data_IF_209413920787
#
_entry.id   IF_209413920787
#
_cell.length_a   1.000
_cell.length_b   1.000
_cell.length_c   1.000
_cell.angle_alpha   90.00
_cell.angle_beta   90.00
_cell.angle_gamma   90.00
#
_symmetry.space_group_name_H-M   'P 1'
#
loop_
_entity.id
_entity.type
_entity.pdbx_description
1 polymer ?
#
# COMPACT_ATOMS: atom_id res chain seq x y z
N UNK A 1 -1.34 -33.34 -18.05
CA UNK A 1 -1.89 -32.44 -18.54
C UNK A 1 -2.29 -32.12 -19.87
N UNK A 2 -3.91 -31.84 -20.14
CA UNK A 2 -3.85 -31.14 -21.73
C UNK A 2 -4.27 -30.16 -21.96
N UNK A 3 -3.84 -29.51 -22.55
CA UNK A 3 -3.56 -28.30 -22.81
C UNK A 3 -4.22 -27.83 -24.07
N UNK A 4 -5.10 -27.23 -24.39
CA UNK A 4 -5.87 -26.95 -25.29
C UNK A 4 -5.69 -24.67 -25.67
N UNK A 5 -5.38 -25.06 -27.09
CA UNK A 5 -5.33 -23.67 -27.43
C UNK A 5 -6.76 -22.83 -28.11
N UNK A 6 -7.30 -21.74 -27.61
CA UNK A 6 -8.00 -21.11 -27.53
C UNK A 6 -7.96 -19.51 -28.11
N UNK A 7 -8.75 -18.85 -28.72
CA UNK A 7 -8.74 -17.36 -28.64
C UNK A 7 -9.86 -17.27 -27.33
N UNK A 8 -9.46 -15.98 -26.37
CA UNK A 8 -9.73 -14.95 -25.59
C UNK A 8 -10.95 -14.81 -26.02
N UNK A 9 -11.52 -14.29 -27.13
CA UNK A 9 -13.26 -13.94 -27.61
C UNK A 9 -13.77 -14.79 -27.92
N UNK A 10 -13.14 -16.21 -27.98
CA UNK A 10 -14.32 -17.48 -28.17
C UNK A 10 -14.91 -17.91 -26.69
N UNK A 11 -14.12 -17.30 -25.80
CA UNK A 11 -14.52 -18.43 -24.20
C UNK A 11 -14.81 -16.63 -23.29
N UNK A 12 -14.69 -15.65 -23.68
CA UNK A 12 -15.14 -14.47 -22.84
C UNK A 12 -15.93 -13.34 -23.43
N UNK A 13 -16.83 -12.71 -23.20
CA UNK A 13 -17.31 -11.15 -23.62
C UNK A 13 -16.26 -9.77 -22.80
N UNK A 14 -16.36 -9.23 -23.63
CA UNK A 14 -15.92 -7.80 -23.42
C UNK A 14 -16.63 -6.83 -23.25
N UNK A 15 -16.84 -5.88 -22.68
CA UNK A 15 -17.56 -4.64 -22.54
C UNK A 15 -16.70 -3.28 -21.52
N UNK A 16 -16.85 -2.20 -22.22
CA UNK A 16 -16.69 -0.96 -21.72
C UNK A 16 -17.18 -0.77 -20.34
N UNK A 17 -16.88 0.13 -19.42
CA UNK A 17 -17.70 0.77 -18.11
C UNK A 17 -18.30 1.87 -18.57
N UNK A 18 -19.22 2.77 -17.60
CA UNK A 18 -19.92 3.60 -18.15
C UNK A 18 -18.85 4.98 -17.78
N UNK A 19 -19.12 5.73 -19.15
CA UNK A 19 -19.00 7.42 -19.20
C UNK A 19 -19.76 8.14 -18.70
N UNK A 20 -19.00 9.11 -17.58
CA UNK A 20 -20.18 9.85 -17.06
C UNK A 20 -19.00 11.16 -16.56
N UNK A 21 -19.23 12.30 -16.05
CA UNK A 21 -18.54 13.30 -15.71
C UNK A 21 -18.61 13.57 -14.39
N UNK A 22 -17.99 14.25 -13.85
CA UNK A 22 -17.58 14.71 -12.49
C UNK A 22 -19.11 15.02 -11.17
N UNK A 23 -20.02 15.30 -12.06
CA UNK A 23 -21.22 15.69 -11.41
C UNK A 23 -22.21 14.44 -11.23
N UNK A 24 -22.00 13.00 -11.09
CA UNK A 24 -22.29 11.85 -11.26
C UNK A 24 -21.77 11.37 -9.97
N UNK A 25 -21.27 11.88 -9.51
CA UNK A 25 -20.59 11.06 -8.16
C UNK A 25 -21.59 11.86 -7.00
N UNK A 26 -22.04 10.58 -6.66
CA UNK A 26 -23.15 10.90 -5.57
C UNK A 26 -23.15 9.08 -4.92
N UNK A 27 -24.18 9.62 -3.82
CA UNK A 27 -24.08 8.11 -3.10
C UNK A 27 -25.50 7.00 -4.10
N UNK A 28 -24.85 5.57 -4.67
CA UNK A 28 -25.82 5.54 -5.71
C UNK A 28 -25.65 4.05 -5.49
N UNK A 29 -24.76 3.81 -6.50
CA UNK A 29 -23.84 2.33 -6.98
C UNK A 29 -22.36 2.64 -6.88
N UNK A 30 -22.05 1.30 -6.44
CA UNK A 30 -20.37 1.22 -6.59
C UNK A 30 -19.69 1.42 -7.64
N UNK A 31 -18.37 1.77 -7.40
CA UNK A 31 -17.88 2.13 -8.72
C UNK A 31 -16.45 1.69 -8.98
N UNK A 32 -15.86 1.09 -9.53
CA UNK A 32 -14.57 0.70 -9.89
C UNK A 32 -13.85 1.59 -10.92
N UNK A 33 -13.42 2.36 -10.72
CA UNK A 33 -12.20 2.70 -10.87
C UNK A 33 -10.84 3.20 -11.15
N UNK A 34 -10.24 3.56 -12.29
CA UNK A 34 -8.32 3.17 -12.45
C UNK A 34 -7.99 3.29 -11.06
N UNK A 35 -8.59 4.60 -9.83
CA UNK A 35 -7.30 4.57 -8.51
C UNK A 35 -7.54 3.33 -7.90
N UNK A 36 -8.71 2.76 -7.93
CA UNK A 36 -9.14 1.15 -7.46
C UNK A 36 -7.91 0.37 -7.64
N UNK A 37 -7.43 0.09 -8.57
CA UNK A 37 -6.34 -0.72 -8.82
C UNK A 37 -5.12 -0.82 -8.05
N UNK A 38 -4.60 -1.67 -7.89
CA UNK A 38 -3.35 -1.75 -7.00
C UNK A 38 -3.38 -3.12 -7.01
N UNK A 39 -2.24 -4.01 -6.07
CA UNK A 39 -1.73 -5.33 -6.51
C UNK A 39 -2.66 -5.85 -5.88
N UNK A 40 -3.92 -5.53 -5.64
CA UNK A 40 -5.25 -6.32 -4.98
C UNK A 40 -5.65 -7.47 -5.95
N UNK A 41 -5.80 -8.47 -5.21
CA UNK A 41 -6.63 -9.51 -6.59
C UNK A 41 -8.19 -9.82 -6.43
N UNK A 42 -8.74 -8.56 -5.40
CA UNK A 42 -10.49 -8.35 -5.38
C UNK A 42 -10.41 -6.93 -4.95
N UNK A 43 -11.87 -6.35 -5.29
CA UNK A 43 -11.72 -4.86 -5.11
C UNK A 43 -11.94 -5.00 -3.40
N UNK A 44 -11.61 -3.67 -2.96
CA UNK A 44 -12.10 -3.31 -1.61
C UNK A 44 -13.43 -2.67 -1.76
N UNK A 45 -14.89 -2.89 -1.71
CA UNK A 45 -15.83 -2.95 -1.78
C UNK A 45 -16.29 -1.26 -0.98
N UNK A 46 -15.59 -1.39 0.37
CA UNK A 46 -15.77 -0.40 1.37
C UNK A 46 -15.15 0.84 1.09
N UNK A 47 -14.02 0.92 0.33
CA UNK A 47 -13.49 2.30 -0.17
C UNK A 47 -13.31 2.40 -1.49
N UNK A 48 -14.64 1.97 -2.57
CA UNK A 48 -15.16 2.57 -3.61
C UNK A 48 -16.20 3.78 -3.57
N UNK A 49 -15.92 4.63 -4.41
CA UNK A 49 -16.77 5.93 -5.12
C UNK A 49 -18.01 4.94 -5.17
N UNK A 50 -19.20 6.00 -5.48
CA UNK A 50 -20.53 5.99 -5.70
C UNK A 50 -20.78 7.09 -6.84
N UNK A 51 -21.52 6.19 -7.70
CA UNK A 51 -22.30 7.03 -8.74
C UNK A 51 -23.64 7.03 -8.59
N UNK A 52 -24.65 8.22 -8.96
CA UNK A 52 -25.86 7.92 -8.96
C UNK A 52 -26.38 6.56 -9.75
N UNK A 53 -27.58 6.23 -9.33
CA UNK A 53 -28.33 4.64 -9.63
C UNK A 53 -28.97 5.10 -11.45
N UNK A 54 -28.94 6.06 -11.60
CA UNK A 54 -30.08 6.45 -12.82
C UNK A 54 -29.43 6.44 -13.81
N UNK A 55 -27.83 6.90 -13.89
CA UNK A 55 -26.73 6.56 -15.12
C UNK A 55 -26.36 5.00 -15.08
N UNK A 56 -26.59 3.97 -14.42
CA UNK A 56 -26.24 2.68 -14.46
C UNK A 56 -27.03 1.61 -14.69
N UNK A 57 -27.23 1.15 -15.91
CA UNK A 57 -28.05 -0.11 -16.35
C UNK A 57 -27.69 -1.35 -15.53
N UNK A 58 -28.08 -2.36 -16.00
CA UNK A 58 -28.54 -3.80 -15.55
C UNK A 58 -27.52 -4.22 -16.00
N UNK A 59 -27.32 -4.07 -17.11
CA UNK A 59 -26.29 -4.73 -17.91
C UNK A 59 -24.94 -4.08 -17.54
N UNK A 60 -25.23 -2.71 -17.53
CA UNK A 60 -23.18 -2.39 -16.86
C UNK A 60 -22.89 -3.03 -15.14
N UNK A 61 -23.83 -3.09 -14.70
CA UNK A 61 -23.59 -3.98 -13.33
C UNK A 61 -22.51 -5.67 -13.09
N UNK A 62 -21.43 -5.14 -12.24
CA UNK A 62 -20.50 -6.41 -12.36
C UNK A 62 -21.24 -7.59 -11.72
N UNK A 63 -21.16 -8.73 -11.90
CA UNK A 63 -20.97 -10.16 -11.14
C UNK A 63 -20.28 -11.04 -11.29
N UNK A 64 -20.53 -11.94 -9.60
CA UNK A 64 -19.85 -12.65 -9.09
C UNK A 64 -19.20 -13.87 -10.49
N UNK A 65 -17.19 -13.78 -10.90
CA UNK A 65 -16.86 -13.97 -11.94
C UNK A 65 -16.16 -13.00 -12.74
N UNK A 66 -16.35 -11.66 -13.02
CA UNK A 66 -16.17 -10.61 -13.65
C UNK A 66 -14.69 -10.53 -13.32
N UNK A 67 -13.81 -10.15 -14.62
CA UNK A 67 -12.60 -9.88 -14.35
C UNK A 67 -12.34 -8.38 -15.00
N UNK A 68 -12.10 -7.00 -14.44
CA UNK A 68 -11.93 -6.01 -14.38
C UNK A 68 -10.79 -5.91 -14.80
N UNK A 69 -10.20 -4.81 -16.10
CA UNK A 69 -9.24 -4.63 -16.37
C UNK A 69 -8.81 -2.95 -16.01
N UNK A 70 -7.61 -2.62 -16.21
CA UNK A 70 -7.34 -0.88 -16.97
C UNK A 70 -7.16 -0.89 -18.39
N UNK A 71 -7.93 0.11 -18.87
CA UNK A 71 -8.17 0.17 -19.95
C UNK A 71 -7.39 1.47 -20.44
N UNK A 72 -7.27 2.64 -20.35
CA UNK A 72 -6.27 3.81 -20.25
C UNK A 72 -5.98 4.39 -18.51
N UNK A 73 -4.68 4.67 -19.02
CA UNK A 73 -3.99 5.50 -17.82
C UNK A 73 -2.76 6.38 -18.17
N UNK A 74 -2.18 7.61 -17.56
CA UNK A 74 -1.42 8.32 -18.39
C UNK A 74 -0.35 7.19 -17.51
N UNK A 75 -0.40 6.49 -16.81
CA UNK A 75 1.00 5.33 -16.37
C UNK A 75 0.65 4.46 -16.63
N UNK A 76 1.47 3.87 -17.61
CA UNK A 76 1.55 3.02 -18.33
C UNK A 76 1.62 1.34 -17.98
N UNK A 77 2.21 1.44 -16.56
CA UNK A 77 2.49 0.15 -15.87
C UNK A 77 0.99 -0.09 -15.13
N UNK A 78 -0.53 0.60 -15.73
CA UNK A 78 -1.33 0.66 -14.86
C UNK A 78 -2.12 -0.11 -15.88
N UNK A 79 -2.27 0.18 -17.19
CA UNK A 79 -2.84 -0.26 -18.43
C UNK A 79 -2.18 -1.77 -18.31
N UNK A 80 -3.90 -3.02 -18.30
CA UNK A 80 -3.58 -4.29 -18.23
C UNK A 80 -3.66 -4.75 -16.79
N UNK A 81 -3.56 -3.52 -16.26
CA UNK A 81 -3.64 -4.68 -14.40
C UNK A 81 -5.55 -5.26 -14.17
N UNK A 82 -5.61 -5.76 -13.57
CA UNK A 82 -6.99 -6.43 -13.58
C UNK A 82 -7.28 -7.00 -11.87
N UNK A 83 -8.87 -7.08 -11.79
CA UNK A 83 -8.99 -7.71 -10.38
C UNK A 83 -10.06 -8.52 -10.72
N UNK A 84 -10.59 -9.81 -9.90
CA UNK A 84 -11.42 -10.83 -9.51
C UNK A 84 -12.99 -9.58 -9.18
N UNK A 85 -13.99 -9.61 -9.44
CA UNK A 85 -15.38 -9.71 -8.78
C UNK A 85 -15.77 -10.81 -8.37
N UNK A 86 -15.67 -10.96 -6.85
CA UNK A 86 -16.07 -11.83 -5.76
C UNK A 86 -17.20 -11.48 -4.89
N UNK A 87 -18.27 -12.03 -5.38
CA UNK A 87 -19.54 -11.87 -4.43
C UNK A 87 -19.70 -10.58 -3.48
N UNK A 88 -19.91 -8.98 -4.98
CA UNK A 88 -20.52 -8.07 -4.29
C UNK A 88 -22.06 -8.12 -3.84
N UNK A 89 -21.80 -7.74 -2.70
CA UNK A 89 -23.35 -7.84 -1.58
C UNK A 89 -24.23 -6.69 -2.07
N UNK A 90 -23.09 -5.62 -2.93
CA UNK A 90 -23.76 -4.07 -3.44
C UNK A 90 -24.50 -4.10 -4.81
N UNK A 91 -25.04 -3.32 -5.39
CA UNK A 91 -24.87 -3.09 -7.08
C UNK A 91 -23.13 -2.52 -6.74
N UNK A 92 -23.11 -2.90 -8.33
CA UNK A 92 -21.12 -2.36 -8.10
C UNK A 92 -21.01 -2.03 -10.05
N UNK A 93 -20.52 -1.07 -10.32
CA UNK A 93 -20.12 -1.07 -11.98
C UNK A 93 -18.67 -0.67 -12.26
N UNK A 94 -18.82 -0.18 -13.16
CA UNK A 94 -16.94 0.23 -13.52
C UNK A 94 -16.83 1.19 -14.96
N UNK A 95 -15.76 2.15 -14.22
CA UNK A 95 -16.00 3.66 -15.14
C UNK A 95 -15.59 2.87 -16.70
N UNK A 96 -15.34 3.93 -18.03
CA UNK A 96 -14.89 3.42 -18.91
C UNK A 96 -13.90 3.58 -19.18
N UNK A 97 -13.12 4.36 -18.49
CA UNK A 97 -11.49 3.49 -18.13
C UNK A 97 -10.84 2.38 -17.95
N UNK A 98 -12.09 1.46 -17.73
CA UNK A 98 -12.07 -0.22 -17.73
C UNK A 98 -13.08 -1.23 -19.02
N UNK A 99 -11.99 -2.15 -19.07
CA UNK A 99 -13.02 -2.93 -19.69
C UNK A 99 -13.37 -4.08 -18.22
N UNK A 100 -14.33 -5.01 -18.44
CA UNK A 100 -14.66 -6.34 -18.22
C UNK A 100 -14.69 -7.01 -18.77
N UNK A 101 -14.09 -8.41 -18.73
CA UNK A 101 -14.33 -9.48 -19.45
C UNK A 101 -15.09 -10.38 -18.37
N UNK A 102 -15.82 -11.12 -19.07
CA UNK A 102 -16.97 -12.35 -18.46
C UNK A 102 -17.13 -13.72 -19.59
N UNK A 103 -16.67 -14.59 -18.22
CA UNK A 103 -16.40 -15.91 -18.87
C UNK A 103 -18.07 -16.46 -19.35
N UNK A 104 -17.68 -17.19 -20.95
CA UNK A 104 -19.35 -17.64 -21.08
C UNK A 104 -19.39 -18.69 -20.54
N UNK A 105 -18.61 -20.10 -19.93
CA UNK A 105 -19.11 -20.62 -19.50
C UNK A 105 -18.03 -20.96 -18.34
N UNK A 106 -18.30 -21.02 -16.92
CA UNK A 106 -17.32 -20.82 -16.12
C UNK A 106 -17.16 -22.48 -15.26
N UNK A 107 -18.22 -23.61 -15.69
CA UNK A 107 -17.89 -24.84 -15.94
C UNK A 107 -16.22 -25.33 -16.29
N UNK A 108 -15.96 -24.80 -17.56
CA UNK A 108 -14.90 -24.68 -18.42
C UNK A 108 -13.99 -24.35 -18.01
N UNK A 109 -14.20 -22.99 -17.67
CA UNK A 109 -13.15 -21.58 -17.71
C UNK A 109 -13.29 -21.14 -16.09
N UNK A 110 -12.21 -21.35 -14.85
CA UNK A 110 -12.01 -21.12 -13.65
C UNK A 110 -12.22 -19.52 -13.94
N UNK A 111 -12.75 -18.43 -13.28
CA UNK A 111 -12.23 -16.75 -13.48
C UNK A 111 -11.07 -16.88 -12.61
N UNK A 112 -11.03 -17.67 -11.27
CA UNK A 112 -10.01 -17.47 -10.53
C UNK A 112 -8.36 -17.53 -11.52
N UNK A 113 -8.31 -19.08 -12.09
CA UNK A 113 -7.69 -18.86 -12.88
C UNK A 113 -6.71 -17.80 -13.95
N UNK A 114 -7.98 -17.58 -14.77
CA UNK A 114 -7.61 -16.57 -15.75
C UNK A 114 -7.47 -15.21 -15.20
N UNK A 115 -7.65 -14.89 -13.96
CA UNK A 115 -7.51 -13.72 -13.26
C UNK A 115 -5.70 -14.16 -12.73
N UNK A 116 -4.92 -14.96 -12.25
CA UNK A 116 -3.77 -15.21 -12.38
C UNK A 116 -3.81 -15.07 -14.00
N UNK A 117 -4.02 -15.77 -14.93
CA UNK A 117 -3.35 -16.10 -16.08
C UNK A 117 -2.97 -14.53 -16.68
N UNK A 118 -3.90 -13.62 -16.29
CA UNK A 118 -4.31 -11.79 -16.84
C UNK A 118 -3.07 -11.03 -16.20
N UNK A 119 -3.17 -11.83 -14.87
CA UNK A 119 -1.68 -10.82 -13.92
C UNK A 119 -0.28 -11.43 -14.85
N UNK A 120 0.10 -12.39 -15.09
CA UNK A 120 1.39 -12.99 -15.29
C UNK A 120 1.70 -11.23 -16.70
N UNK A 121 3.34 -11.63 -16.18
CA UNK A 121 4.27 -11.03 -16.83
C UNK A 121 4.16 -11.43 -18.62
N UNK A 122 3.82 -12.56 -18.83
CA UNK A 122 3.90 -12.72 -20.51
C UNK A 122 2.56 -12.40 -20.87
N UNK A 123 1.46 -12.48 -20.34
CA UNK A 123 -0.11 -12.23 -20.65
C UNK A 123 0.41 -10.74 -20.78
N UNK A 124 0.17 -9.91 -19.94
CA UNK A 124 0.65 -8.17 -19.73
C UNK A 124 1.65 -7.81 -20.71
N UNK A 125 2.86 -8.21 -21.27
CA UNK A 125 3.53 -8.06 -22.26
C UNK A 125 2.97 -8.25 -23.96
N UNK A 126 2.14 -9.49 -24.30
CA UNK A 126 1.19 -9.66 -24.99
C UNK A 126 0.15 -8.60 -25.66
N UNK A 127 -0.47 -7.90 -24.49
CA UNK A 127 -1.74 -7.25 -24.71
C UNK A 127 -1.20 -5.48 -24.47
N UNK A 128 0.51 -5.32 -23.68
CA UNK A 128 0.35 -4.18 -23.84
C UNK A 128 1.33 -3.66 -25.16
N UNK A 129 1.20 -4.14 -26.19
CA UNK A 129 1.86 -3.83 -27.84
C UNK A 129 2.74 -2.92 -27.78
N UNK A 130 3.84 -3.10 -28.42
CA UNK A 130 4.87 -2.08 -28.72
C UNK A 130 4.14 -1.38 -29.76
N UNK A 131 3.35 -0.31 -29.86
CA UNK A 131 2.75 0.89 -30.95
C UNK A 131 4.25 1.74 -30.54
N UNK A 132 5.67 1.60 -31.12
CA UNK A 132 6.54 2.54 -31.32
C UNK A 132 5.63 3.84 -31.84
N UNK A 133 6.09 4.86 -30.29
CA UNK A 133 5.46 6.31 -30.79
C UNK A 133 4.01 6.71 -30.25
N UNK A 134 3.22 5.89 -29.95
CA UNK A 134 2.61 6.23 -28.66
C UNK A 134 2.41 6.27 -27.15
N UNK A 135 2.50 7.65 -26.56
CA UNK A 135 2.21 8.48 -25.31
C UNK A 135 1.02 7.25 -24.53
N UNK A 136 0.28 7.29 -24.82
CA UNK A 136 -0.51 6.66 -24.33
C UNK A 136 -0.94 5.04 -25.02
N UNK A 137 -1.35 3.98 -23.77
CA UNK A 137 -1.40 2.73 -24.56
C UNK A 137 -2.89 2.49 -23.78
N UNK A 138 -3.73 2.26 -24.89
CA UNK A 138 -5.18 1.96 -24.48
C UNK A 138 -5.11 0.52 -24.67
N UNK A 139 -5.66 -0.36 -23.61
CA UNK A 139 -6.21 -1.87 -24.28
C UNK A 139 -7.55 -1.64 -24.82
N UNK A 140 -7.67 -2.70 -25.85
CA UNK A 140 -8.78 -2.58 -26.60
C UNK A 140 -9.36 -3.86 -26.68
N UNK A 141 -10.76 -3.95 -26.38
CA UNK A 141 -11.73 -5.01 -26.58
C UNK A 141 -10.95 -6.46 -27.26
N UNK A 142 -11.12 -5.59 -28.65
CA UNK A 142 -10.57 -6.52 -30.14
C UNK A 142 -9.26 -7.33 -29.96
N UNK A 143 -8.49 -6.74 -28.90
CA UNK A 143 -6.70 -7.19 -28.84
C UNK A 143 -7.20 -8.39 -27.58
N UNK A 144 -8.10 -7.79 -26.45
CA UNK A 144 -8.19 -9.09 -25.53
C UNK A 144 -8.97 -10.24 -26.51
N UNK A 145 -9.88 -10.13 -27.23
CA UNK A 145 -10.84 -11.46 -28.09
C UNK A 145 -9.47 -11.88 -28.86
N UNK A 146 -8.81 -11.48 -29.63
CA UNK A 146 -8.24 -11.56 -30.47
C UNK A 146 -6.32 -12.48 -29.94
N UNK A 147 -6.52 -12.38 -28.91
CA UNK A 147 -5.44 -13.01 -27.83
C UNK A 147 -5.79 -14.03 -27.79
N UNK A 148 -4.82 -15.02 -28.52
CA UNK A 148 -4.86 -17.03 -28.01
C UNK A 148 -3.92 -17.10 -26.98
N UNK A 149 -4.54 -17.74 -25.91
CA UNK A 149 -4.15 -19.11 -25.02
C UNK A 149 -4.42 -19.94 -25.01
N UNK A 150 -2.95 -20.42 -23.97
CA UNK A 150 -3.07 -22.10 -23.69
C UNK A 150 -3.61 -22.46 -22.86
N UNK A 151 -4.68 -23.10 -22.55
CA UNK A 151 -5.69 -23.36 -21.20
C UNK A 151 -5.89 -24.99 -20.91
N UNK A 152 -4.97 -25.02 -19.91
CA UNK A 152 -5.36 -26.48 -19.15
C UNK A 152 -7.05 -27.10 -19.08
N UNK A 153 -6.84 -28.03 -18.91
CA UNK A 153 -8.41 -28.98 -18.12
C UNK A 153 -8.72 -28.05 -17.12
N UNK A 154 -10.03 -28.21 -16.69
CA UNK A 154 -10.92 -27.34 -15.48
C UNK A 154 -10.11 -27.68 -14.27
N UNK A 155 -10.04 -28.96 -14.35
CA UNK A 155 -9.47 -29.57 -12.93
C UNK A 155 -7.87 -28.98 -12.71
N UNK A 156 -7.50 -28.85 -13.27
CA UNK A 156 -6.09 -28.59 -13.45
C UNK A 156 -5.91 -26.95 -13.37
N UNK A 157 -6.99 -26.57 -13.95
CA UNK A 157 -7.03 -24.90 -13.70
C UNK A 157 -7.49 -24.39 -12.27
N UNK A 158 -8.48 -25.01 -11.67
CA UNK A 158 -8.63 -24.92 -10.32
C UNK A 158 -7.33 -25.44 -9.23
N UNK A 159 -6.58 -26.58 -9.87
CA UNK A 159 -5.25 -26.73 -8.87
C UNK A 159 -4.67 -25.69 -8.66
N UNK A 160 -4.50 -24.99 -10.11
CA UNK A 160 -3.24 -23.63 -9.67
C UNK A 160 -3.61 -22.82 -9.57
N UNK A 161 -5.00 -22.13 -9.57
CA UNK A 161 -5.87 -21.32 -8.61
C UNK A 161 -6.28 -21.35 -7.43
N UNK A 162 -5.88 -22.44 -6.85
CA UNK A 162 -6.06 -22.82 -5.16
C UNK A 162 -4.53 -22.73 -4.61
N UNK A 163 -3.52 -23.20 -5.65
CA UNK A 163 -1.74 -23.04 -4.91
C UNK A 163 -1.90 -21.55 -4.84
N UNK A 164 -2.05 -20.63 -6.11
CA UNK A 164 -2.05 -19.78 -6.10
C UNK A 164 -3.22 -18.60 -4.63
N UNK A 165 -3.76 -18.54 -4.99
CA UNK A 165 -5.03 -18.12 -4.01
C UNK A 165 -4.60 -18.42 -2.33
N UNK A 166 -4.08 -19.36 -2.26
CA UNK A 166 -3.44 -19.57 -1.05
C UNK A 166 -2.39 -18.74 -0.64
N UNK A 167 -1.35 -18.30 -1.18
CA UNK A 167 -0.71 -17.06 -1.09
C UNK A 167 -1.39 -15.58 -0.44
N UNK A 168 -2.57 -15.55 -2.01
CA UNK A 168 -2.64 -14.41 -2.19
C UNK A 168 -3.82 -14.08 -0.97
N UNK A 169 -4.08 -15.22 0.02
CA UNK A 169 -4.98 -15.12 0.86
C UNK A 169 -4.14 -15.13 2.32
N UNK A 170 -3.07 -16.00 2.05
CA UNK A 170 -1.96 -15.27 3.62
C UNK A 170 -1.76 -13.91 3.53
N UNK A 171 -1.05 -13.41 1.79
CA UNK A 171 -0.85 -12.15 2.02
C UNK A 171 -1.86 -10.40 2.86
N UNK A 172 -3.16 -11.08 1.85
CA UNK A 172 -4.10 -10.63 2.67
C UNK A 172 -4.59 -10.33 4.11
N UNK A 173 -4.25 -11.85 5.16
CA UNK A 173 -4.38 -11.96 6.10
C UNK A 173 -3.26 -11.12 6.81
N UNK A 174 -1.93 -11.46 6.53
CA UNK A 174 -0.60 -10.41 7.17
C UNK A 174 -0.94 -9.20 7.24
N UNK A 175 -2.13 -8.88 6.20
CA UNK A 175 -2.34 -6.89 5.77
C UNK A 175 -2.93 -6.64 6.97
N UNK A 176 -4.36 -7.59 6.89
CA UNK A 176 -5.16 -7.69 8.08
C UNK A 176 -4.79 -7.28 9.66
N UNK A 177 -3.69 -8.27 9.82
CA UNK A 177 -3.27 -8.55 11.01
C UNK A 177 -2.19 -7.40 11.33
N UNK A 178 -1.38 -6.49 10.03
CA UNK A 178 -0.59 -5.23 10.36
C UNK A 178 -2.17 -3.95 10.75
N UNK A 179 -2.74 -4.49 10.05
CA UNK A 179 -3.69 -2.89 10.20
C UNK A 179 -4.28 -3.08 11.78
N UNK A 180 -4.72 -4.42 11.88
CA UNK A 180 -5.50 -4.58 13.82
C UNK A 180 -4.20 -4.38 14.67
N UNK A 181 -3.02 -4.76 14.47
CA UNK A 181 -1.61 -3.76 15.03
C UNK A 181 -1.55 -2.55 15.41
N UNK A 182 -1.96 -1.96 13.87
CA UNK A 182 -1.48 0.10 14.23
C UNK A 182 -2.56 0.13 15.13
N UNK A 183 -4.10 -0.32 14.48
CA UNK A 183 -5.08 0.04 15.70
C UNK A 183 -4.83 -0.22 17.10
N UNK A 184 -4.17 -1.40 17.59
CA UNK A 184 -3.98 -1.59 19.02
C UNK A 184 -3.27 -0.61 18.96
N UNK A 185 -2.66 -0.29 19.20
CA UNK A 185 -0.87 0.53 19.21
C UNK A 185 -1.94 1.94 19.38
N UNK A 186 -2.45 2.15 18.34
CA UNK A 186 -2.83 4.19 18.43
C UNK A 186 -4.21 4.06 19.62
N UNK A 187 -4.54 2.89 19.92
CA UNK A 187 -5.96 2.66 21.14
C UNK A 187 -5.08 2.59 22.33
N UNK A 188 -3.63 2.17 22.54
CA UNK A 188 -3.21 1.99 23.45
C UNK A 188 -2.32 3.46 24.43
N UNK A 189 -1.80 4.25 22.95
CA UNK A 189 -1.25 5.26 23.00
C UNK A 189 -2.27 6.82 23.62
N UNK A 190 -3.40 6.29 22.87
CA UNK A 190 -4.65 7.14 23.22
C UNK A 190 -5.17 6.90 24.52
N UNK A 191 -5.32 5.93 25.30
CA UNK A 191 -5.87 5.42 26.23
C UNK A 191 -4.56 5.44 27.23
N UNK A 192 -3.36 5.53 27.43
CA UNK A 192 -2.23 5.76 28.49
C UNK A 192 -2.01 7.19 28.55
N UNK A 193 -1.94 8.21 27.21
CA UNK A 193 -1.24 9.15 27.06
C UNK A 193 -2.18 10.70 26.42
N UNK A 194 -2.95 9.89 26.00
CA UNK A 194 -4.13 11.14 25.71
C UNK A 194 -5.43 11.32 26.77
N UNK A 195 -5.77 10.02 27.48
CA UNK A 195 -7.13 9.95 28.56
C UNK A 195 -6.51 9.53 29.45
N UNK A 196 -4.92 9.72 29.80
CA UNK A 196 -4.52 9.02 31.32
C UNK A 196 -4.58 7.65 31.86
N UNK A 197 -4.89 7.50 31.30
CA UNK A 197 -5.76 5.60 31.71
C UNK A 197 -4.74 5.04 31.72
N UNK A 198 -3.69 5.11 32.26
CA UNK A 198 -2.47 4.07 32.34
C UNK A 198 -2.58 3.30 33.74
N UNK A 199 -1.63 2.30 34.01
CA UNK A 199 -1.74 1.54 34.92
C UNK A 199 -1.51 2.37 36.07
N UNK A 200 -2.24 1.93 37.09
CA UNK A 200 -2.38 2.17 38.52
C UNK A 200 -2.68 4.23 38.20
N UNK A 201 -3.36 4.49 37.28
CA UNK A 201 -3.80 5.67 36.69
C UNK A 201 -5.07 6.10 38.20
N UNK A 202 -5.58 5.50 38.91
CA UNK A 202 -6.38 5.67 40.09
C UNK A 202 -5.27 6.07 41.39
N UNK A 203 -4.10 6.09 41.21
CA UNK A 203 -3.09 6.37 42.59
C UNK A 203 -2.53 7.45 42.34
N UNK A 204 -2.41 7.70 40.81
CA UNK A 204 -1.68 9.11 40.41
C UNK A 204 -2.16 10.32 40.52
N UNK A 205 -1.42 11.44 41.01
CA UNK A 205 -2.46 12.66 40.64
C UNK A 205 -1.69 13.32 39.73
N UNK A 206 -3.00 14.27 38.90
CA UNK A 206 -2.80 14.83 38.25
C UNK A 206 -2.22 16.40 38.25
N UNK A 207 -1.21 16.87 37.79
CA UNK A 207 -1.11 18.17 38.57
C UNK A 207 -0.43 19.02 37.69
N UNK A 208 -1.39 19.95 36.87
CA UNK A 208 -1.54 20.90 35.62
C UNK A 208 -1.44 20.00 34.70
N UNK A 209 -2.69 19.41 34.49
CA UNK A 209 -3.05 18.15 33.42
C UNK A 209 -2.14 17.03 33.24
N UNK A 210 -0.87 17.18 33.74
CA UNK A 210 0.12 15.79 33.43
C UNK A 210 0.41 15.01 34.71
N UNK A 211 0.35 13.55 34.77
CA UNK A 211 0.00 13.08 35.66
C UNK A 211 1.87 13.11 36.84
N UNK A 212 1.63 12.82 38.51
CA UNK A 212 2.88 13.57 38.88
C UNK A 212 4.13 12.46 38.39
N UNK A 213 4.87 13.27 38.23
CA UNK A 213 6.38 12.37 38.07
C UNK A 213 6.65 12.07 36.52
N UNK A 214 5.04 12.78 35.56
CA UNK A 214 5.80 12.74 34.24
C UNK A 214 5.98 14.46 33.65
N UNK A 215 6.55 14.65 32.61
CA UNK A 215 6.48 16.05 32.25
C UNK A 215 6.22 16.17 30.99
N UNK A 216 5.78 17.25 30.53
CA UNK A 216 5.80 17.81 28.89
C UNK A 216 7.32 18.46 28.83
N UNK A 217 7.88 17.76 27.17
CA UNK A 217 8.97 17.91 26.63
C UNK A 217 8.58 18.08 24.83
N UNK A 218 10.18 18.39 24.41
CA UNK A 218 9.64 18.31 22.77
C UNK A 218 10.31 17.64 22.36
N UNK A 219 10.07 16.93 21.24
CA UNK A 219 10.59 15.92 20.02
C UNK A 219 12.17 16.08 19.85
N UNK A 220 12.64 17.54 20.07
CA UNK A 220 13.77 17.74 20.10
C UNK A 220 14.74 17.48 21.00
N UNK A 221 14.34 17.40 22.40
CA UNK A 221 14.73 17.39 23.33
C UNK A 221 15.24 15.94 24.08
N UNK A 222 14.09 15.02 23.46
CA UNK A 222 14.37 13.30 22.98
C UNK A 222 14.67 13.06 22.29
N UNK A 223 15.44 13.78 21.62
CA UNK A 223 16.05 12.94 20.22
C UNK A 223 17.37 13.06 20.41
N UNK A 224 18.66 12.09 19.59
CA UNK A 224 19.73 12.03 19.44
C UNK A 224 20.35 12.74 18.00
N UNK A 225 19.20 12.08 16.42
CA UNK A 225 18.74 12.97 15.97
C UNK A 225 17.51 13.42 15.14
N UNK A 226 17.61 14.24 14.64
CA UNK A 226 16.77 15.42 13.92
C UNK A 226 17.00 15.68 12.71
N UNK A 227 17.13 15.41 11.76
CA UNK A 227 18.05 15.97 10.28
C UNK A 227 17.34 15.65 9.28
N UNK A 228 17.02 16.50 8.72
CA UNK A 228 17.11 15.78 7.15
C UNK A 228 18.18 15.24 6.11
N UNK A 229 17.52 14.13 5.14
CA UNK A 229 18.65 13.81 4.61
C UNK A 229 19.34 14.43 3.39
N UNK A 230 20.08 14.05 2.65
CA UNK A 230 20.27 14.61 1.50
C UNK A 230 20.05 15.18 0.12
N UNK A 231 20.46 16.07 -0.79
CA UNK A 231 19.74 15.85 -2.01
C UNK A 231 20.70 15.04 -3.00
N UNK A 232 19.99 14.42 -3.68
CA UNK A 232 20.36 13.26 -4.10
C UNK A 232 21.25 13.22 -5.45
N UNK A 233 22.61 12.45 -5.82
CA UNK A 233 22.32 12.54 -7.10
C UNK A 233 22.31 11.25 -7.75
N UNK A 234 21.23 10.73 -8.72
CA UNK A 234 20.73 9.82 -8.99
C UNK A 234 21.34 9.47 -10.05
N UNK A 235 21.41 7.89 -10.00
CA UNK A 235 22.07 7.29 -10.97
C UNK A 235 21.71 5.60 -10.57
N UNK A 236 20.87 5.73 -12.34
CA UNK A 236 20.38 3.56 -11.95
C UNK A 236 21.33 2.64 -11.88
N UNK A 237 23.07 2.98 -12.48
CA UNK A 237 23.58 2.10 -11.80
C UNK A 237 24.55 2.16 -10.53
N UNK A 238 23.82 3.23 -10.04
CA UNK A 238 24.31 2.85 -8.47
C UNK A 238 24.01 2.21 -7.32
N UNK A 239 24.55 1.54 -6.79
CA UNK A 239 24.34 0.49 -5.10
C UNK A 239 23.80 1.50 -4.36
N UNK A 240 23.80 2.32 -4.21
CA UNK A 240 23.09 3.43 -3.09
C UNK A 240 21.67 3.46 -3.11
N UNK A 241 20.78 3.66 -2.20
CA UNK A 241 19.57 3.65 -2.46
C UNK A 241 19.54 5.05 -1.81
N UNK A 242 18.01 5.80 -1.95
CA UNK A 242 17.93 6.63 -1.29
C UNK A 242 16.08 6.81 -1.39
N UNK A 243 15.38 6.75 0.08
CA UNK A 243 13.93 6.88 0.32
C UNK A 243 13.75 8.45 0.21
N UNK A 244 12.49 8.34 -0.71
CA UNK A 244 11.79 9.74 -0.68
C UNK A 244 10.35 9.82 -0.06
N UNK A 245 9.62 10.86 -0.24
CA UNK A 245 8.68 10.98 0.28
C UNK A 245 7.32 9.87 -0.54
N UNK A 246 7.49 9.18 -1.56
CA UNK A 246 6.65 8.56 -2.04
C UNK A 246 6.86 7.22 -1.04
N UNK A 247 7.93 6.98 -0.68
CA UNK A 247 8.12 5.64 -0.25
C UNK A 247 7.59 5.43 1.66
N UNK A 248 7.02 6.57 1.89
CA UNK A 248 6.04 7.36 3.05
C UNK A 248 5.16 7.26 2.73
N UNK A 249 4.30 6.22 2.66
CA UNK A 249 2.79 5.76 2.72
C UNK A 249 2.04 5.33 3.73
N UNK A 250 2.39 4.53 4.23
CA UNK A 250 1.20 4.04 5.19
C UNK A 250 2.35 3.83 6.64
N UNK A 251 2.53 3.14 7.81
CA UNK A 251 3.02 3.23 8.89
C UNK A 251 4.57 2.59 8.57
N UNK A 252 4.80 1.42 7.89
CA UNK A 252 5.80 0.74 7.18
C UNK A 252 6.25 1.64 6.24
N UNK A 253 7.29 1.77 6.01
CA UNK A 253 8.24 2.20 4.78
C UNK A 253 8.66 1.76 3.72
N UNK A 254 7.93 1.62 2.75
CA UNK A 254 8.37 0.75 1.56
C UNK A 254 10.06 1.29 0.89
N UNK A 255 9.99 -0.13 0.08
CA UNK A 255 11.48 0.66 -0.72
C UNK A 255 10.63 0.51 -2.11
N UNK A 256 10.00 0.32 -2.97
CA UNK A 256 9.00 0.13 -3.96
C UNK A 256 9.26 1.32 -4.86
N UNK A 257 9.25 2.86 -4.52
CA UNK A 257 8.99 3.89 -4.81
C UNK A 257 10.94 4.54 -4.44
N UNK A 258 11.98 3.70 -4.01
CA UNK A 258 13.25 4.48 -3.79
C UNK A 258 13.77 4.67 -5.06
N UNK A 259 14.99 5.23 -4.87
CA UNK A 259 15.54 5.09 -5.84
C UNK A 259 16.65 5.24 -5.67
N UNK A 260 17.58 4.80 -7.00
CA UNK A 260 18.86 4.71 -6.49
C UNK A 260 20.20 5.77 -6.62
N UNK A 261 20.94 6.06 -6.62
CA UNK A 261 22.02 7.25 -6.02
C UNK A 261 22.89 6.95 -5.63
N UNK A 262 24.07 7.86 -5.87
CA UNK A 262 25.46 7.55 -6.18
C UNK A 262 26.70 8.79 -4.90
N UNK A 263 25.76 9.59 -5.03
CA UNK A 263 26.24 10.90 -3.41
C UNK A 263 26.43 9.82 -2.51
N UNK A 264 27.90 10.26 -1.36
CA UNK A 264 27.97 10.12 -0.11
C UNK A 264 27.62 10.89 0.90
N UNK A 265 26.85 10.12 1.74
CA UNK A 265 26.31 10.79 3.10
C UNK A 265 27.00 10.08 4.45
N UNK A 266 26.60 11.47 4.88
CA UNK A 266 27.16 10.94 6.79
C UNK A 266 26.85 9.79 7.07
N UNK A 267 27.61 9.10 8.36
CA UNK A 267 26.74 8.02 8.67
C UNK A 267 25.62 7.74 9.31
N UNK A 268 25.56 8.87 10.17
CA UNK A 268 24.77 9.11 10.81
C UNK A 268 23.24 9.38 9.82
N UNK A 269 23.24 8.98 8.50
CA UNK A 269 22.11 9.19 8.00
C UNK A 269 22.13 7.66 6.97
N UNK A 270 22.84 7.11 7.42
CA UNK A 270 22.66 5.59 7.05
C UNK A 270 21.33 4.93 8.23
N UNK A 271 20.09 4.45 7.02
CA UNK A 271 18.90 3.95 7.83
C UNK A 271 19.17 2.82 8.76
N UNK A 272 18.67 2.60 9.51
CA UNK A 272 18.61 1.68 11.02
C UNK A 272 17.27 1.19 10.56
N UNK A 273 17.24 0.15 11.47
CA UNK A 273 15.89 -0.58 11.87
C UNK A 273 15.39 0.35 13.08
N UNK A 274 13.68 0.87 13.19
CA UNK A 274 13.04 1.20 13.97
C UNK A 274 13.37 3.08 13.54
N UNK A 275 14.09 3.14 12.59
CA UNK A 275 14.32 4.63 12.27
C UNK A 275 12.57 5.04 11.56
N UNK A 276 12.44 6.60 12.68
CA UNK A 276 11.39 7.59 12.66
C UNK A 276 11.07 8.52 11.31
N UNK A 277 10.51 8.40 10.34
CA UNK A 277 11.33 9.01 8.95
C UNK A 277 9.44 10.21 8.67
N UNK A 278 9.91 11.07 8.91
CA UNK A 278 8.69 12.27 8.46
C UNK A 278 9.00 13.20 7.22
N UNK A 279 7.93 13.15 6.02
CA UNK A 279 7.87 13.82 5.13
C UNK A 279 7.83 14.79 5.69
N UNK A 280 9.22 15.89 5.10
CA UNK A 280 9.07 16.96 5.41
C UNK A 280 8.67 18.54 4.02
N UNK A 281 8.39 17.45 2.91
CA UNK A 281 7.50 18.31 1.98
C UNK A 281 6.55 17.53 1.00
N UNK A 282 5.90 18.05 0.09
CA UNK A 282 4.98 17.39 -1.40
C UNK A 282 3.64 17.62 -0.84
N UNK A 283 3.28 18.08 -1.72
CA UNK A 283 1.65 17.56 -1.99
C UNK A 283 0.93 16.50 -1.57
N UNK A 284 0.19 16.35 -0.48
CA UNK A 284 -0.45 15.32 -0.09
C UNK A 284 -0.10 14.20 0.29
N UNK A 285 1.67 14.41 0.44
CA UNK A 285 2.78 13.69 1.70
C UNK A 285 3.25 14.21 2.97
N UNK A 286 3.01 15.63 2.43
CA UNK A 286 3.36 16.79 4.38
C UNK A 286 3.43 15.54 5.25
N UNK A 287 4.19 15.76 6.37
CA UNK A 287 3.44 15.39 7.72
C UNK A 287 3.53 14.09 7.64
N UNK A 288 3.70 13.29 6.74
CA UNK A 288 3.06 11.93 7.26
C UNK A 288 4.55 10.92 7.90
N UNK A 289 4.11 10.21 8.72
CA UNK A 289 4.94 9.23 9.57
C UNK A 289 5.00 7.93 9.61
N UNK A 290 6.33 7.11 8.95
CA UNK A 290 6.58 5.97 8.90
C UNK A 290 7.93 5.56 9.55
N UNK A 291 7.94 4.33 9.98
CA UNK A 291 8.89 3.99 10.23
C UNK A 291 9.69 2.67 9.42
N UNK A 292 11.15 2.61 9.68
CA UNK A 292 11.94 1.69 9.40
C UNK A 292 11.32 0.08 9.76
N UNK A 293 10.97 -0.96 9.37
CA UNK A 293 11.21 -2.13 9.98
C UNK A 293 12.32 -3.05 9.22
N UNK A 294 12.75 -3.01 8.27
CA UNK A 294 13.99 -3.48 7.85
C UNK A 294 15.10 -3.08 7.06
N UNK A 295 16.07 -2.70 7.81
CA UNK A 295 17.10 -1.71 7.49
C UNK A 295 18.14 -2.67 6.11
N UNK A 296 18.11 -1.44 5.12
CA UNK A 296 18.77 -2.53 3.72
C UNK A 296 20.22 -1.99 4.01
N UNK A 297 21.28 -2.36 3.36
CA UNK A 297 22.66 -1.59 3.44
C UNK A 297 22.82 -0.47 2.10
N UNK A 298 23.33 0.53 2.44
CA UNK A 298 23.86 1.79 1.22
C UNK A 298 22.40 2.37 1.34
N UNK A 299 21.91 2.60 2.33
CA UNK A 299 20.04 3.17 2.24
C UNK A 299 20.09 4.43 2.83
N UNK A 300 19.88 5.53 2.29
CA UNK A 300 19.94 6.91 3.37
C UNK A 300 18.56 7.68 2.81
N UNK A 301 18.46 8.65 2.84
CA UNK A 301 16.82 9.83 2.44
C UNK A 301 17.19 10.81 1.83
N UNK A 302 16.53 11.02 1.02
CA UNK A 302 16.18 12.79 0.62
C UNK A 302 16.00 13.79 1.44
N UNK A 303 16.39 14.80 0.86
CA UNK A 303 16.04 16.26 1.42
C UNK A 303 14.84 16.60 1.83
N UNK A 304 13.58 15.53 1.53
CA UNK A 304 12.43 15.88 1.47
C UNK A 304 11.79 15.07 2.62
N UNK A 305 12.63 14.18 3.28
CA UNK A 305 12.64 13.56 4.23
C UNK A 305 13.42 13.60 5.52
N UNK A 306 12.75 13.91 6.74
CA UNK A 306 13.36 14.09 8.27
C UNK A 306 13.76 12.50 8.97
N UNK A 307 14.91 12.29 9.29
CA UNK A 307 15.05 11.33 10.40
C UNK A 307 14.90 11.41 11.87
N UNK A 308 14.54 11.31 12.61
CA UNK A 308 14.47 11.00 13.75
C UNK A 308 14.87 9.61 14.60
N UNK A 309 15.34 10.02 15.81
CA UNK A 309 16.29 9.21 16.37
C UNK A 309 15.94 9.50 17.53
N UNK A 310 15.11 8.15 18.67
CA UNK A 310 14.82 8.87 20.16
C UNK A 310 16.49 8.44 20.88
N UNK A 311 16.41 9.84 21.98
CA UNK A 311 17.39 9.11 22.79
C UNK A 311 16.29 8.29 24.23
N UNK A 312 18.06 8.03 24.89
CA UNK A 312 17.37 6.92 26.30
C UNK A 312 16.38 7.60 27.19
N UNK A 313 16.19 8.54 27.32
CA UNK A 313 15.19 9.14 28.17
C UNK A 313 13.77 8.67 27.35
N UNK A 314 13.62 8.65 26.54
CA UNK A 314 12.22 8.01 25.79
C UNK A 314 12.46 6.63 24.48
N UNK A 315 11.55 5.60 24.57
CA UNK A 315 11.88 4.51 23.58
C UNK A 315 11.53 5.00 22.55
N UNK A 316 12.11 4.51 21.53
CA UNK A 316 12.08 4.32 19.62
C UNK A 316 10.37 4.20 19.85
N UNK A 317 9.88 2.79 19.98
CA UNK A 317 8.49 2.74 19.78
C UNK A 317 7.48 3.74 20.28
N UNK A 318 7.76 4.10 21.15
CA UNK A 318 7.17 5.02 22.53
C UNK A 318 6.87 6.66 21.38
N UNK A 319 8.50 7.06 20.93
CA UNK A 319 8.41 8.21 20.12
C UNK A 319 7.56 8.13 18.62
N UNK A 320 8.01 7.09 18.24
CA UNK A 320 7.12 6.54 16.75
C UNK A 320 5.82 7.40 16.60
N UNK A 321 4.97 6.12 18.50
CA UNK A 321 3.57 6.53 18.16
C UNK A 321 3.01 7.82 18.85
N UNK A 322 3.73 8.28 19.65
CA UNK A 322 3.40 10.09 20.15
C UNK A 322 3.83 10.60 18.47
N UNK A 323 4.31 10.48 17.59
CA UNK A 323 4.68 11.13 16.22
C UNK A 323 3.12 10.92 15.41
N UNK A 324 3.20 9.45 15.19
CA UNK A 324 2.27 8.96 14.73
C UNK A 324 1.01 9.40 14.77
N UNK A 325 0.20 9.58 16.13
CA UNK A 325 -1.10 10.32 16.53
C UNK A 325 -0.75 11.73 16.05
N UNK A 326 0.17 12.25 16.35
CA UNK A 326 0.40 14.21 16.24
C UNK A 326 0.13 14.25 14.23
N UNK A 327 0.16 12.99 13.72
CA UNK A 327 -0.01 13.07 12.05
C UNK A 327 -0.63 13.79 11.75
N UNK A 328 -1.86 14.34 11.60
CA UNK A 328 -3.00 15.03 11.38
C UNK A 328 -1.94 17.08 11.45
N UNK A 329 -1.68 16.77 13.00
CA UNK A 329 -0.88 18.01 13.64
C UNK A 329 0.20 18.35 12.44
N UNK A 330 1.07 16.89 12.06
CA UNK A 330 1.92 17.56 11.16
C UNK A 330 1.59 17.62 9.63
N UNK A 331 0.78 17.42 9.15
CA UNK A 331 0.57 17.21 7.81
C UNK A 331 -0.05 19.32 7.53
N UNK A 332 -1.14 19.60 8.69
CA UNK A 332 -1.78 20.87 9.09
C UNK A 332 -0.50 22.33 9.30
N UNK A 333 0.52 21.52 9.87
CA UNK A 333 1.49 22.64 10.16
C UNK A 333 2.54 23.37 9.08
N UNK A 334 2.61 22.78 7.67
CA UNK A 334 3.36 22.99 7.06
C UNK A 334 2.93 24.45 6.67
N UNK A 335 4.54 25.20 6.26
CA UNK A 335 4.20 26.97 5.81
C UNK A 335 5.04 26.79 4.62
N UNK A 336 4.25 27.88 3.48
CA UNK A 336 4.88 27.83 2.34
C UNK A 336 3.45 28.50 1.31
N UNK A 337 3.68 28.38 0.17
CA UNK A 337 2.49 28.87 -0.82
C UNK A 337 1.77 27.62 -1.22
N UNK A 338 0.70 27.53 -1.54
CA UNK A 338 0.11 26.32 -1.66
C UNK A 338 0.27 25.06 -2.49
N UNK A 339 1.58 25.54 -3.36
CA UNK A 339 2.26 23.83 -4.00
C UNK A 339 3.96 24.08 -3.60
N UNK A 340 4.03 24.62 -2.15
CA UNK A 340 5.42 24.60 -1.84
C UNK A 340 5.47 24.56 -0.18
N UNK A 341 4.69 23.94 0.12
CA UNK A 341 4.49 23.77 1.87
C UNK A 341 5.69 22.71 2.28
N UNK A 342 6.13 23.12 3.11
CA UNK A 342 7.07 22.45 3.83
C UNK A 342 6.95 22.53 5.62
N UNK A 343 7.52 21.43 5.77
CA UNK A 343 6.98 20.97 7.31
C UNK A 343 9.21 21.32 7.97
N UNK A 344 8.92 22.27 8.65
CA UNK A 344 10.87 22.57 8.82
C UNK A 344 11.33 21.88 10.04
N UNK A 345 12.71 21.54 10.32
CA UNK A 345 12.44 20.53 11.28
C UNK A 345 12.28 21.46 12.42
N UNK A 346 12.53 22.41 12.77
CA UNK A 346 12.29 23.35 13.84
C UNK A 346 10.84 22.92 14.62
N UNK A 347 9.69 23.27 13.48
CA UNK A 347 9.01 22.85 13.76
C UNK A 347 8.20 21.26 14.30
N UNK A 348 8.81 20.12 13.57
CA UNK A 348 9.02 19.05 14.20
C UNK A 348 9.49 18.99 15.35
N UNK A 349 10.80 19.51 15.54
CA UNK A 349 11.78 19.67 16.65
C UNK A 349 10.44 19.79 18.34
N UNK A 350 10.05 21.04 18.14
CA UNK A 350 8.96 21.99 18.78
C UNK A 350 7.39 20.77 18.76
N UNK A 351 7.59 19.84 18.35
CA UNK A 351 5.87 18.93 18.80
C UNK A 351 6.51 18.73 20.02
N UNK A 352 5.67 18.63 21.43
CA UNK A 352 5.13 18.26 22.36
C UNK A 352 5.01 16.93 22.59
N UNK A 353 5.39 16.52 23.08
CA UNK A 353 5.30 14.89 23.48
C UNK A 353 5.34 14.90 25.34
N UNK A 354 4.45 13.93 25.60
CA UNK A 354 4.16 13.47 26.96
C UNK A 354 5.44 12.58 27.66
N UNK A 355 6.38 13.05 28.23
CA UNK A 355 7.02 11.55 28.84
C UNK A 355 7.04 11.18 30.26
N UNK A 356 6.70 9.89 30.21
CA UNK A 356 5.95 9.06 31.54
C UNK A 356 7.72 9.22 32.39
N UNK A 357 7.16 8.60 33.89
CA UNK A 357 8.62 8.38 34.73
C UNK A 357 9.17 6.96 33.88
N UNK A 358 10.58 6.77 34.65
CA UNK A 358 11.27 5.77 33.70
C UNK A 358 10.42 4.32 33.72
N UNK A 359 9.59 4.14 34.91
CA UNK A 359 8.71 2.78 34.66
C UNK A 359 8.09 2.37 33.50
N UNK A 360 7.23 3.29 33.43
CA UNK A 360 6.16 3.51 32.91
C UNK A 360 6.63 4.01 31.62
N UNK A 361 7.61 4.86 31.21
CA UNK A 361 8.29 4.76 29.52
C UNK A 361 8.90 3.29 29.15
N UNK A 362 9.81 2.53 30.22
CA UNK A 362 9.87 1.20 29.76
C UNK A 362 9.04 -0.09 29.31
N UNK A 363 7.67 0.53 30.47
CA UNK A 363 6.44 -0.55 30.18
C UNK A 363 5.77 -0.38 28.86
N UNK A 364 5.52 1.09 28.40
CA UNK A 364 5.21 1.40 27.38
C UNK A 364 6.06 1.05 25.39
N UNK A 365 7.07 1.23 25.82
CA UNK A 365 8.42 0.89 24.38
C UNK A 365 7.84 -0.51 24.76
N UNK A 366 8.27 -1.46 26.03
CA UNK A 366 7.82 -2.87 25.45
C UNK A 366 7.07 -3.02 25.08
N UNK A 367 5.24 -2.61 25.39
CA UNK A 367 4.27 -2.97 24.71
C UNK A 367 4.11 -2.57 22.88
N UNK A 368 4.84 -1.25 22.70
CA UNK A 368 5.03 -1.09 21.47
C UNK A 368 6.03 -1.31 20.66
N UNK A 369 6.88 -2.27 20.82
CA UNK A 369 8.08 -3.44 20.59
C UNK A 369 7.77 -4.26 19.99
N UNK A 370 6.68 -5.07 21.20
CA UNK A 370 5.97 -6.23 20.84
C UNK A 370 5.45 -6.20 19.92
N UNK A 371 4.66 -5.00 19.16
CA UNK A 371 3.56 -4.75 18.02
C UNK A 371 4.68 -4.92 17.01
N UNK A 372 5.48 -3.87 16.93
CA UNK A 372 6.48 -4.03 16.25
C UNK A 372 6.76 -4.76 15.26
N UNK A 373 7.70 -5.42 16.64
CA UNK A 373 7.75 -6.65 15.79
C UNK A 373 6.88 -7.64 15.39
N UNK A 374 5.52 -7.57 15.82
CA UNK A 374 4.69 -8.58 15.27
C UNK A 374 4.29 -7.41 13.66
N UNK A 375 4.37 -6.94 14.05
CA UNK A 375 4.20 -6.25 12.22
C UNK A 375 5.08 -6.28 11.49
N UNK A 376 6.45 -6.19 12.12
CA UNK A 376 7.57 -6.57 10.91
C UNK A 376 7.67 -8.34 10.19
N UNK A 377 6.84 -9.32 11.70
CA UNK A 377 6.97 -10.84 11.26
C UNK A 377 6.04 -10.68 10.37
N UNK A 378 4.92 -9.86 10.19
CA UNK A 378 3.98 -10.35 8.96
C UNK A 378 4.73 -9.37 7.81
N UNK A 379 4.93 -8.14 8.04
CA UNK A 379 5.44 -7.66 6.75
C UNK A 379 6.38 -8.44 5.93
N UNK A 380 7.49 -9.27 6.58
CA UNK A 380 8.57 -10.11 6.07
C UNK A 380 7.85 -11.13 5.30
N UNK A 381 6.58 -11.58 6.08
CA UNK A 381 5.66 -13.08 5.67
C UNK A 381 5.37 -12.43 4.10
N UNK A 382 4.52 -11.16 4.20
CA UNK A 382 4.38 -10.50 2.87
C UNK A 382 4.94 -10.70 1.51
N UNK A 383 6.42 -10.09 1.88
CA UNK A 383 8.02 -10.28 0.60
C UNK A 383 7.77 -11.54 0.93
N UNK A 384 7.89 -12.27 1.24
CA UNK A 384 8.24 -13.96 1.42
C UNK A 384 7.16 -14.92 0.40
N UNK A 385 5.36 -14.14 0.74
CA UNK A 385 4.92 -15.06 -0.12
C UNK A 385 4.71 -14.29 -1.28
N UNK A 386 4.93 -13.27 -1.46
CA UNK A 386 4.59 -12.20 -2.95
C UNK A 386 5.63 -12.94 -4.03
N UNK A 387 7.44 -13.04 -3.34
CA UNK A 387 8.24 -13.28 -4.36
C UNK A 387 7.67 -15.23 -4.65
N UNK A 388 7.64 -15.92 -3.55
CA UNK A 388 7.18 -17.52 -4.37
C UNK A 388 5.94 -17.27 -4.97
N UNK A 389 5.11 -16.66 -4.58
CA UNK A 389 3.68 -16.54 -5.57
C UNK A 389 4.78 -16.02 -6.80
N UNK A 390 5.32 -15.11 -6.92
CA UNK A 390 5.52 -14.36 -8.43
C UNK A 390 6.52 -15.35 -9.06
N UNK A 391 7.33 -16.27 -8.66
CA UNK A 391 8.45 -17.10 -8.83
C UNK A 391 7.27 -18.43 -9.81
N UNK A 392 6.13 -18.68 -8.61
CA UNK A 392 5.28 -20.08 -9.31
C UNK A 392 4.59 -19.63 -10.57
N UNK A 393 3.84 -18.63 -10.59
CA UNK A 393 2.79 -17.78 -11.57
C UNK A 393 3.58 -18.21 -12.71
N UNK A 394 4.78 -17.66 -13.06
CA UNK A 394 4.90 -18.08 -14.66
C UNK A 394 5.12 -19.32 -14.69
N UNK A 395 5.55 -20.39 -13.95
CA UNK A 395 5.85 -22.03 -14.44
C UNK A 395 4.71 -22.75 -14.42
N UNK A 396 3.60 -22.52 -13.50
CA UNK A 396 2.53 -23.10 -13.03
C UNK A 396 1.68 -22.37 -14.15
N UNK A 397 1.50 -21.42 -15.33
CA UNK A 397 0.78 -20.86 -16.43
C UNK A 397 1.52 -21.33 -17.57
N UNK A 398 2.97 -21.44 -17.72
CA UNK A 398 3.44 -22.10 -18.55
C UNK A 398 3.47 -23.67 -18.94
N UNK A 399 2.52 -24.83 -18.14
CA UNK A 399 2.36 -25.85 -17.84
C UNK A 399 4.22 -26.50 -17.66
N UNK A 400 5.03 -25.74 -17.07
CA UNK A 400 6.60 -25.97 -16.68
C UNK A 400 6.16 -26.61 -15.22
N UNK A 401 5.33 -26.89 -14.70
CA UNK A 401 4.85 -27.32 -13.64
C UNK A 401 3.77 -28.12 -13.17
N UNK A 402 3.93 -29.23 -13.36
CA UNK A 402 2.75 -30.48 -12.99
C UNK A 402 1.85 -30.04 -11.39
N UNK A 403 0.74 -29.98 -11.63
CA UNK A 403 -0.37 -29.69 -10.26
C UNK A 403 -0.98 -31.13 -10.26
#
# INVERSE_FOLDING_TARGET
>A
MKWEKVKLGDIASFSNGINFNKTAYEKGVKLIGVSNFGDRFYPDYLQLQEVKKDIVRPEDCLRNGDIVFVRSNGNKELVGRCMLVKNPTERVTYSGFCIRARLNDTDRYDPVYFTYYFKSKAFRRAVSGTAVGANIQNLSQARLSNHDCNVPDIETQHRIADILSAYDDLIENNQKQIKLLEEAAQRLYKEWFVDLRFPRHENTKIVDGVPEGWRTSTVSEVSVILRRGISPKYNEKARGIVINQKCIRQTIVSYDEARTQEKKYPDELKMMESDILICSTGAGTLGRVGQIFEAKENVTLDSHVTLIRANERVGQQYLFWSLKMQQDYLMSAGKGSTNQLELSRETIGNCEILVPERKMAGQAEKNFAAIHDKMKECSMKITRLREARDLLLPKLMSGGMEV
#
